data_IF_888510850821
#
_entry.id   IF_888510850821
#
_cell.length_a   1.000
_cell.length_b   1.000
_cell.length_c   1.000
_cell.angle_alpha   90.00
_cell.angle_beta   90.00
_cell.angle_gamma   90.00
#
_symmetry.space_group_name_H-M   'P 1'
#
loop_
_entity.id
_entity.type
_entity.pdbx_description
1 polymer ?
#
# COMPACT_ATOMS: atom_id res chain seq x y z
N UNK A 1 16.80 7.33 18.25
CA UNK A 1 16.75 6.86 17.32
C UNK A 1 16.43 7.03 16.12
N UNK A 2 17.29 7.09 15.19
CA UNK A 2 17.62 8.09 13.62
C UNK A 2 16.82 7.08 12.40
N UNK A 3 15.96 7.73 11.97
CA UNK A 3 14.53 7.02 10.86
C UNK A 3 14.91 7.92 9.73
N UNK A 4 15.49 7.07 8.16
CA UNK A 4 15.07 7.62 7.11
C UNK A 4 13.74 7.42 6.40
N UNK A 5 13.36 8.29 5.83
CA UNK A 5 12.40 8.33 5.10
C UNK A 5 12.47 8.63 3.65
N UNK A 6 11.76 7.78 2.82
CA UNK A 6 11.55 8.62 1.43
C UNK A 6 10.02 7.97 0.69
N UNK A 7 9.69 8.33 -0.15
CA UNK A 7 8.13 8.05 -1.09
C UNK A 7 8.84 9.02 -1.77
N UNK A 8 8.41 8.33 -3.34
CA UNK A 8 8.79 9.26 -4.77
C UNK A 8 7.92 10.33 -4.74
N UNK A 9 6.46 10.36 -4.35
CA UNK A 9 5.16 10.84 -4.20
C UNK A 9 4.23 11.66 -3.54
N UNK A 10 4.68 11.07 -2.24
CA UNK A 10 3.99 11.25 -0.79
C UNK A 10 4.45 12.82 -0.30
N UNK A 11 4.12 13.38 0.05
CA UNK A 11 4.24 14.89 1.37
C UNK A 11 5.13 14.23 2.03
N UNK A 12 6.74 14.77 1.69
CA UNK A 12 7.81 13.94 2.13
C UNK A 12 8.05 14.84 3.57
N UNK A 13 7.46 16.11 3.61
CA UNK A 13 7.16 17.18 5.08
C UNK A 13 6.35 16.79 6.09
N UNK A 14 5.20 16.39 5.48
CA UNK A 14 4.22 16.23 6.57
C UNK A 14 4.81 14.79 7.58
N UNK A 15 4.84 13.67 6.53
CA UNK A 15 5.01 12.32 7.15
C UNK A 15 6.36 13.07 7.93
N UNK A 16 8.04 13.88 7.35
CA UNK A 16 8.65 13.85 8.84
C UNK A 16 7.73 14.42 9.82
N UNK A 17 7.22 15.47 10.00
CA UNK A 17 6.22 15.98 11.35
C UNK A 17 5.55 15.00 11.70
N UNK A 18 4.94 14.11 10.99
CA UNK A 18 4.02 13.11 11.63
C UNK A 18 4.63 12.18 12.32
N UNK A 19 5.74 11.63 12.11
CA UNK A 19 6.38 11.06 12.41
C UNK A 19 7.24 10.94 13.85
N UNK A 20 7.47 12.05 13.63
CA UNK A 20 8.22 13.40 14.72
C UNK A 20 7.17 13.26 16.11
N UNK A 21 6.13 13.64 15.48
CA UNK A 21 4.90 13.90 16.50
C UNK A 21 4.57 12.53 17.23
N UNK A 22 4.68 11.24 16.80
CA UNK A 22 3.97 10.18 17.04
C UNK A 22 5.50 9.70 17.77
N UNK A 23 6.72 10.01 17.51
CA UNK A 23 7.31 9.37 18.19
C UNK A 23 8.85 10.62 18.27
N UNK A 24 8.66 11.41 19.35
CA UNK A 24 9.58 12.68 19.79
C UNK A 24 10.86 12.86 19.95
N UNK A 25 10.83 11.92 20.04
CA UNK A 25 12.53 10.81 20.41
C UNK A 25 13.27 10.03 19.38
N UNK A 26 12.43 10.52 18.18
CA UNK A 26 13.23 10.35 16.80
C UNK A 26 13.64 11.26 16.15
N UNK A 27 15.31 11.33 15.49
CA UNK A 27 15.12 11.93 15.02
C UNK A 27 15.28 11.55 12.99
N UNK A 28 14.26 12.02 13.11
CA UNK A 28 13.57 11.55 11.10
C UNK A 28 14.28 12.74 10.32
N UNK A 29 14.79 12.24 9.07
CA UNK A 29 15.12 12.93 7.74
C UNK A 29 14.73 12.30 6.64
N UNK A 30 14.29 13.32 5.51
CA UNK A 30 14.27 12.72 4.65
C UNK A 30 15.52 11.73 4.06
N UNK A 31 15.82 10.74 2.99
CA UNK A 31 16.32 10.30 2.71
C UNK A 31 16.74 11.00 1.51
N UNK A 32 18.40 11.07 0.68
CA UNK A 32 18.84 11.92 -0.45
C UNK A 32 20.15 11.26 -0.97
N UNK A 33 20.09 10.72 -2.39
CA UNK A 33 21.27 10.32 -2.60
C UNK A 33 22.37 11.03 -2.50
N UNK A 34 23.20 10.17 -1.79
CA UNK A 34 24.62 10.45 -1.18
C UNK A 34 24.53 10.69 0.73
N UNK A 35 23.36 10.37 1.22
CA UNK A 35 23.18 10.12 2.13
C UNK A 35 23.13 8.92 3.12
N UNK A 36 24.78 8.88 3.57
CA UNK A 36 25.33 7.56 4.24
C UNK A 36 25.18 7.61 5.68
N UNK A 37 24.58 8.45 6.45
CA UNK A 37 24.90 8.72 7.83
C UNK A 37 23.97 7.56 8.08
N UNK A 38 24.29 7.27 9.50
CA UNK A 38 23.43 5.74 10.27
C UNK A 38 21.73 6.58 10.34
N UNK A 39 21.51 5.55 10.28
CA UNK A 39 20.16 5.13 10.71
C UNK A 39 19.76 3.64 11.21
N UNK A 40 18.53 3.90 12.25
CA UNK A 40 17.94 2.74 12.67
C UNK A 40 17.12 2.14 12.06
N UNK A 41 16.23 2.87 11.18
CA UNK A 41 14.68 2.53 10.99
C UNK A 41 14.79 3.44 8.92
N UNK A 42 14.36 2.51 8.26
CA UNK A 42 13.83 2.84 7.02
C UNK A 42 12.27 2.97 6.94
N UNK A 43 11.63 3.61 6.28
CA UNK A 43 10.14 4.23 5.99
C UNK A 43 10.44 4.58 4.42
N UNK A 44 9.96 3.49 3.30
CA UNK A 44 10.44 3.03 1.96
C UNK A 44 8.98 2.65 0.94
N UNK A 45 9.31 3.49 0.01
CA UNK A 45 8.06 3.15 -0.76
C UNK A 45 9.49 2.87 -2.76
N UNK A 46 9.40 2.10 -3.30
CA UNK A 46 10.27 1.56 -4.41
C UNK A 46 11.96 2.69 -4.08
N UNK A 47 12.55 1.78 -2.92
CA UNK A 47 13.66 2.41 -2.53
C UNK A 47 14.48 2.51 -3.46
N UNK A 48 15.26 3.62 -4.02
CA UNK A 48 17.02 3.24 -4.53
C UNK A 48 17.61 2.14 -3.68
N UNK A 49 18.60 1.50 -4.37
CA UNK A 49 19.40 0.52 -4.04
C UNK A 49 19.95 1.13 -2.98
N UNK A 50 20.51 2.19 -3.36
CA UNK A 50 22.07 3.36 -2.39
C UNK A 50 21.20 3.23 -0.96
N UNK A 51 20.14 3.67 -0.97
CA UNK A 51 18.89 3.78 0.41
C UNK A 51 19.52 2.71 1.13
N UNK A 52 19.78 1.56 1.28
CA UNK A 52 19.42 0.67 1.74
C UNK A 52 20.49 -0.71 2.17
N UNK A 53 21.28 -0.31 0.83
CA UNK A 53 22.51 -0.94 0.79
C UNK A 53 23.55 -1.06 1.55
N UNK A 54 23.95 -2.20 2.34
CA UNK A 54 25.48 -2.24 3.33
C UNK A 54 24.73 -1.85 4.69
N UNK A 55 23.20 -0.88 4.80
CA UNK A 55 22.86 -0.27 6.22
C UNK A 55 22.51 -1.99 6.86
N UNK A 56 22.76 -1.45 8.37
CA UNK A 56 22.61 -2.54 9.27
C UNK A 56 21.43 -2.02 10.25
N UNK A 57 20.17 -2.02 9.40
CA UNK A 57 18.87 -1.37 10.13
C UNK A 57 18.28 -1.77 10.77
N UNK A 58 17.74 -1.47 12.27
CA UNK A 58 17.10 -2.65 13.32
C UNK A 58 15.86 -3.00 12.21
N UNK A 59 15.12 -2.22 11.39
CA UNK A 59 14.20 -2.88 10.57
C UNK A 59 13.73 -1.87 9.60
N UNK A 60 12.71 -2.49 8.91
CA UNK A 60 12.39 -1.72 7.06
C UNK A 60 11.08 -1.71 7.15
N UNK A 61 10.34 -0.91 6.69
CA UNK A 61 8.88 -0.67 6.67
C UNK A 61 8.46 0.01 5.35
N UNK A 62 7.89 -1.29 4.97
CA UNK A 62 7.16 -0.28 3.25
C UNK A 62 5.82 0.18 3.45
N UNK A 63 5.96 1.22 2.83
CA UNK A 63 4.52 1.90 3.16
C UNK A 63 3.57 1.81 2.29
N UNK A 64 3.47 0.33 2.23
CA UNK A 64 2.06 -0.18 1.39
C UNK A 64 1.96 -1.29 2.04
N UNK A 65 0.65 -2.05 1.22
CA UNK A 65 0.27 -3.93 1.68
C UNK A 65 1.26 -4.39 1.13
N UNK A 66 1.21 -4.19 -0.95
CA UNK A 66 2.31 -4.80 -1.76
C UNK A 66 3.53 -4.82 -1.55
N UNK A 67 4.27 -5.91 -1.22
CA UNK A 67 5.88 -5.67 -1.32
C UNK A 67 6.41 -6.15 -2.43
N UNK A 68 5.79 -6.74 -3.23
CA UNK A 68 6.11 -7.57 -4.63
C UNK A 68 7.33 -6.60 -5.21
N UNK A 69 7.48 -5.14 -5.53
CA UNK A 69 8.24 -4.15 -5.50
C UNK A 69 9.87 -4.32 -5.12
N UNK A 70 9.47 -4.02 -3.80
CA UNK A 70 11.24 -4.14 -2.82
C UNK A 70 11.28 -5.38 -3.07
N UNK A 71 10.82 -6.84 -3.18
CA UNK A 71 11.21 -8.06 -3.12
C UNK A 71 11.62 -8.49 -4.68
N UNK A 72 11.35 -8.15 -5.51
CA UNK A 72 11.78 -8.35 -6.79
C UNK A 72 13.50 -7.47 -6.92
N UNK A 73 13.18 -6.21 -6.34
CA UNK A 73 14.42 -5.22 -6.78
C UNK A 73 15.21 -6.16 -6.00
N UNK A 74 15.31 -6.66 -4.59
CA UNK A 74 15.50 -7.45 -3.70
C UNK A 74 16.62 -8.86 -4.18
N UNK A 75 15.68 -9.08 -5.31
CA UNK A 75 16.13 -10.81 -5.74
C UNK A 75 16.76 -10.40 -7.14
N UNK A 76 16.82 -9.14 -7.58
CA UNK A 76 17.94 -8.02 -8.52
C UNK A 76 19.13 -7.89 -8.15
N UNK A 77 19.04 -7.58 -6.62
CA UNK A 77 20.09 -6.69 -5.66
C UNK A 77 19.97 -7.36 -4.55
N UNK A 78 20.43 -8.46 -4.47
CA UNK A 78 20.50 -9.27 -2.94
C UNK A 78 21.36 -8.01 -2.16
N UNK A 79 22.51 -7.06 -2.67
CA UNK A 79 23.13 -6.34 -1.82
C UNK A 79 22.56 -5.15 -1.08
N UNK A 80 20.86 -5.16 -1.45
CA UNK A 80 20.48 -3.65 -1.29
C UNK A 80 19.75 -4.17 0.27
N UNK A 81 19.56 -5.12 0.54
CA UNK A 81 18.70 -5.57 2.12
C UNK A 81 19.72 -6.61 2.33
N UNK A 82 20.18 -6.17 3.80
CA UNK A 82 20.84 -7.84 4.75
C UNK A 82 19.62 -9.03 4.59
N UNK A 83 19.88 -9.74 5.18
CA UNK A 83 19.06 -10.62 5.52
C UNK A 83 18.81 -11.00 6.79
N UNK A 84 19.42 -10.19 7.81
CA UNK A 84 19.29 -9.94 9.29
C UNK A 84 18.32 -9.02 9.31
N UNK A 85 17.48 -7.91 8.78
CA UNK A 85 17.27 -6.88 8.68
C UNK A 85 15.32 -6.93 8.33
N UNK A 86 15.29 -7.11 9.48
CA UNK A 86 13.65 -7.61 9.05
C UNK A 86 12.62 -6.61 8.23
N UNK A 87 11.66 -6.83 7.55
CA UNK A 87 10.45 -6.53 6.58
C UNK A 87 9.71 -6.47 6.72
N UNK A 88 9.13 -4.87 6.97
CA UNK A 88 7.14 -4.77 7.68
C UNK A 88 6.57 -4.18 6.58
N UNK A 89 5.47 -4.51 6.35
CA UNK A 89 4.53 -3.99 5.42
C UNK A 89 3.56 -3.50 6.35
N UNK A 90 2.64 -2.65 5.26
CA UNK A 90 1.07 -2.19 6.15
C UNK A 90 0.53 -2.97 6.10
N UNK A 91 -0.19 -3.13 7.78
CA UNK A 91 -1.31 -4.36 7.60
C UNK A 91 -2.57 -3.51 7.84
N UNK A 92 -3.50 -3.87 7.63
CA UNK A 92 -5.05 -3.50 7.14
C UNK A 92 -4.31 -1.83 7.20
N UNK A 93 -3.78 -0.86 8.50
CA UNK A 93 -4.22 0.41 8.36
C UNK A 93 -5.68 1.86 7.58
N UNK A 94 -6.56 0.68 7.68
CA UNK A 94 -7.70 1.36 6.83
C UNK A 94 -7.64 1.04 5.64
N UNK A 95 -6.77 0.10 4.83
CA UNK A 95 -6.96 -0.41 3.62
C UNK A 95 -8.45 -1.68 3.57
N UNK A 96 -8.61 -2.20 4.64
CA UNK A 96 -9.46 -3.38 5.18
C UNK A 96 -10.88 -2.75 4.74
N UNK A 97 -11.28 -1.79 5.42
CA UNK A 97 -12.42 -0.97 5.12
C UNK A 97 -12.93 -0.34 3.91
N UNK A 98 -12.18 0.16 3.29
CA UNK A 98 -11.97 0.37 1.85
C UNK A 98 -11.87 -0.70 0.88
N UNK A 99 -11.21 -2.07 1.21
CA UNK A 99 -11.91 -3.03 0.39
C UNK A 99 -12.93 -3.91 0.64
N UNK A 100 -13.40 -3.99 1.57
CA UNK A 100 -15.11 -3.87 2.02
C UNK A 100 -15.89 -2.95 1.57
N UNK A 101 -15.71 -1.67 1.73
CA UNK A 101 -16.89 -0.55 0.74
C UNK A 101 -16.64 -1.16 -1.00
N UNK A 102 -15.30 -0.69 -1.35
CA UNK A 102 -15.35 -1.42 -3.32
C UNK A 102 -16.17 -2.89 -3.38
N UNK A 103 -15.74 -3.84 -2.34
CA UNK A 103 -16.44 -5.52 -3.01
C UNK A 103 -17.60 -5.08 -3.09
N UNK A 104 -18.29 -4.77 -1.59
CA UNK A 104 -19.70 -5.25 -1.14
C UNK A 104 -20.34 -3.86 -2.38
N UNK A 105 -20.10 -2.72 -2.56
CA UNK A 105 -20.87 -1.78 -3.46
C UNK A 105 -20.77 -2.54 -4.78
N UNK A 106 -19.67 -2.79 -5.08
CA UNK A 106 -19.71 -3.33 -6.37
C UNK A 106 -20.25 -4.89 -6.48
N UNK A 107 -20.43 -5.61 -6.11
CA UNK A 107 -20.71 -6.95 -5.75
C UNK A 107 -22.23 -6.58 -6.35
N UNK A 108 -23.09 -5.87 -4.95
CA UNK A 108 -24.24 -5.42 -4.93
C UNK A 108 -24.76 -4.80 -6.22
N UNK A 109 -23.85 -3.55 -6.71
CA UNK A 109 -24.27 -3.05 -8.37
C UNK A 109 -24.57 -4.55 -9.02
N UNK A 110 -24.03 -5.48 -9.17
CA UNK A 110 -24.05 -6.53 -10.53
C UNK A 110 -24.99 -6.86 -10.01
N UNK A 111 -25.40 -7.88 -8.65
CA UNK A 111 -26.12 -8.29 -8.07
C UNK A 111 -27.63 -7.72 -8.28
N UNK A 112 -27.52 -6.27 -8.30
CA UNK A 112 -28.81 -5.64 -8.75
C UNK A 112 -29.16 -5.35 -9.77
N UNK A 113 -28.40 -5.54 -10.95
CA UNK A 113 -28.50 -5.02 -12.16
C UNK A 113 -28.51 -3.84 -12.79
N UNK A 114 -27.84 -3.27 -11.86
CA UNK A 114 -27.65 -1.57 -12.42
C UNK A 114 -26.83 -1.17 -13.45
N UNK A 115 -25.68 -2.38 -13.72
CA UNK A 115 -25.19 -2.03 -15.56
C UNK A 115 -26.70 -2.42 -16.40
N UNK A 116 -27.31 -3.47 -16.20
CA UNK A 116 -28.49 -3.51 -17.43
C UNK A 116 -29.25 -2.70 -17.30
N UNK A 117 -29.94 -2.16 -15.84
CA UNK A 117 -30.36 -1.18 -15.91
C UNK A 117 -30.11 0.28 -16.52
N UNK A 118 -29.07 0.75 -16.31
CA UNK A 118 -28.39 1.95 -16.95
C UNK A 118 -28.72 1.88 -18.53
N UNK A 119 -28.04 0.44 -19.45
CA UNK A 119 -28.17 0.25 -20.71
C UNK A 119 -29.65 0.42 -21.14
N UNK A 120 -30.58 0.12 -20.62
CA UNK A 120 -31.95 0.61 -20.41
C UNK A 120 -32.46 1.57 -20.21
N UNK A 121 -31.78 2.32 -19.13
CA UNK A 121 -32.03 4.06 -19.28
C UNK A 121 -31.43 4.77 -20.02
N UNK A 122 -30.37 4.45 -20.71
CA UNK A 122 -29.76 5.32 -21.97
C UNK A 122 -30.21 5.18 -23.11
N UNK A 123 -31.47 3.83 -23.36
CA UNK A 123 -31.84 4.59 -24.01
C UNK A 123 -33.69 4.26 -24.02
N UNK A 124 -33.85 5.14 -22.72
CA UNK A 124 -34.97 5.49 -22.46
C UNK A 124 -36.18 4.40 -21.67
N UNK A 125 -35.82 3.61 -22.18
CA UNK A 125 -36.49 2.41 -21.75
C UNK A 125 -36.73 1.27 -20.39
N UNK A 126 -38.25 1.42 -20.24
CA UNK A 126 -38.43 1.05 -18.65
C UNK A 126 -39.11 -0.75 -18.76
N UNK A 127 -38.34 -1.65 -18.25
CA UNK A 127 -38.22 -3.02 -18.04
C UNK A 127 -37.99 -3.39 -16.84
N UNK A 128 -38.42 -3.66 -16.00
CA UNK A 128 -38.62 -4.50 -14.98
C UNK A 128 -37.55 -5.88 -15.22
N UNK A 129 -36.49 -6.30 -14.71
CA UNK A 129 -35.78 -7.27 -15.29
C UNK A 129 -35.84 -8.61 -14.04
N UNK A 130 -36.24 -9.71 -14.06
CA UNK A 130 -36.06 -11.07 -12.94
C UNK A 130 -34.29 -10.62 -12.33
N UNK A 131 -34.83 -11.01 -11.27
CA UNK A 131 -33.53 -10.74 -10.38
C UNK A 131 -32.52 -11.91 -10.13
N UNK A 132 -31.88 -11.73 -9.34
CA UNK A 132 -30.76 -12.77 -9.08
C UNK A 132 -30.59 -13.32 -7.56
N UNK A 133 -30.67 -14.36 -7.70
CA UNK A 133 -31.08 -15.61 -6.69
C UNK A 133 -29.39 -15.75 -6.15
N UNK A 134 -29.11 -15.57 -4.95
CA UNK A 134 -27.98 -15.79 -4.08
C UNK A 134 -27.80 -17.17 -4.45
N UNK A 135 -27.98 -18.43 -4.09
CA UNK A 135 -27.27 -20.02 -4.98
C UNK A 135 -26.54 -19.72 -6.45
N UNK A 136 -27.27 -18.96 -6.91
CA UNK A 136 -26.78 -18.61 -8.30
C UNK A 136 -25.16 -18.04 -8.72
N UNK A 137 -24.69 -17.12 -7.08
CA UNK A 137 -24.07 -15.87 -7.35
C UNK A 137 -22.81 -15.88 -5.85
N UNK A 138 -22.44 -17.56 -6.50
CA UNK A 138 -20.99 -17.68 -5.59
C UNK A 138 -20.10 -16.83 -5.54
N UNK A 139 -19.58 -16.02 -4.57
CA UNK A 139 -18.76 -15.19 -4.39
C UNK A 139 -17.11 -15.89 -4.14
N UNK A 140 -16.13 -15.74 -4.77
CA UNK A 140 -14.83 -16.57 -4.70
C UNK A 140 -13.84 -15.48 -4.29
N UNK A 141 -13.34 -15.69 -3.51
CA UNK A 141 -11.55 -14.48 -2.64
C UNK A 141 -10.94 -15.42 -3.40
N UNK A 142 -9.98 -14.80 -4.22
CA UNK A 142 -8.44 -15.91 -4.67
C UNK A 142 -7.64 -15.02 -3.87
#
# INVERSE_FOLDING_TARGET
>A
MDIIFYHPTFDTQWWIEALRKAIPQARVRAWKSGDNDSADYALVWHPPVEMLAGRDLKAVFALGAGVDSILSKLQAHPEMLKPSVPLFRLEDTGMGEQMQEYAVSQVLHWFRRFDDYRIQQNSSHWQPLPEYHREDFTIGIL
#
